data_IF_189913897932
#
_entry.id   IF_189913897932
#
_cell.length_a   1.000
_cell.length_b   1.000
_cell.length_c   1.000
_cell.angle_alpha   90.00
_cell.angle_beta   90.00
_cell.angle_gamma   90.00
#
_symmetry.space_group_name_H-M   'P 1'
#
loop_
_entity.id
_entity.type
_entity.pdbx_description
1 polymer ?
#
# COMPACT_ATOMS: atom_id res chain seq x y z
N UNK A 1 10.33 16.24 13.39
CA UNK A 1 9.92 15.05 12.64
C UNK A 1 10.72 13.98 13.62
N UNK A 2 10.34 12.62 14.37
CA UNK A 2 11.24 12.22 14.92
C UNK A 2 12.02 11.12 13.70
N UNK A 3 13.55 10.92 13.65
CA UNK A 3 14.15 10.52 12.97
C UNK A 3 14.37 8.76 13.39
N UNK A 4 13.47 8.34 12.17
CA UNK A 4 13.76 7.00 12.70
C UNK A 4 15.26 6.66 12.46
N UNK A 5 15.88 5.73 13.95
CA UNK A 5 16.89 4.86 13.93
C UNK A 5 17.04 3.78 13.61
N UNK A 6 17.75 3.69 12.42
CA UNK A 6 17.20 2.46 11.95
C UNK A 6 19.03 1.39 12.46
N UNK A 7 19.68 2.26 13.67
CA UNK A 7 20.45 1.19 14.48
C UNK A 7 19.88 0.65 15.73
N UNK A 8 18.13 1.18 15.76
CA UNK A 8 17.66 0.94 16.91
C UNK A 8 17.54 -0.56 17.11
N UNK A 9 17.54 -1.87 17.46
CA UNK A 9 17.96 -2.97 17.56
C UNK A 9 16.36 -3.11 18.12
N UNK A 10 15.50 -3.97 16.89
CA UNK A 10 14.28 -4.63 17.30
C UNK A 10 13.82 -4.86 18.85
N UNK A 11 12.43 -4.24 19.32
CA UNK A 11 12.51 -4.76 20.89
C UNK A 11 12.22 -6.01 21.73
N UNK A 12 12.38 -7.25 20.39
CA UNK A 12 11.86 -8.40 20.50
C UNK A 12 13.02 -8.85 19.26
N UNK A 13 13.00 -10.24 19.83
CA UNK A 13 13.81 -11.22 18.55
C UNK A 13 12.53 -11.52 17.97
N UNK A 14 12.91 -11.75 16.57
CA UNK A 14 12.08 -11.91 15.64
C UNK A 14 11.66 -13.79 15.63
N UNK A 15 10.25 -14.19 16.04
CA UNK A 15 9.98 -15.42 15.72
C UNK A 15 10.70 -16.21 14.33
N UNK A 16 10.28 -17.24 13.82
CA UNK A 16 11.09 -18.48 12.91
C UNK A 16 10.38 -17.35 12.07
N UNK A 17 8.77 -17.62 11.81
CA UNK A 17 8.43 -16.71 10.34
C UNK A 17 8.84 -15.34 9.77
N UNK A 18 8.77 -14.54 10.88
CA UNK A 18 9.83 -13.36 11.06
C UNK A 18 10.91 -13.22 10.34
N UNK A 19 11.92 -14.27 10.62
CA UNK A 19 13.12 -14.33 10.16
C UNK A 19 13.20 -14.75 8.99
N UNK A 20 12.32 -15.47 8.17
CA UNK A 20 12.24 -16.14 7.14
C UNK A 20 11.57 -15.06 6.31
N UNK A 21 11.14 -14.11 6.76
CA UNK A 21 9.85 -13.08 6.07
C UNK A 21 11.10 -12.03 5.73
N UNK A 22 11.99 -11.95 6.67
CA UNK A 22 13.45 -10.95 6.37
C UNK A 22 14.40 -11.39 6.09
N UNK A 23 14.84 -13.09 5.59
CA UNK A 23 15.37 -13.05 4.95
C UNK A 23 14.94 -13.14 3.36
N UNK A 24 13.62 -13.74 2.98
CA UNK A 24 13.29 -13.00 1.27
C UNK A 24 13.82 -11.71 1.10
N UNK A 25 13.64 -10.57 2.16
CA UNK A 25 13.89 -9.85 1.47
C UNK A 25 14.91 -9.20 0.73
N UNK A 26 16.37 -10.09 0.73
CA UNK A 26 17.55 -10.25 0.67
C UNK A 26 17.42 -10.82 -0.61
N UNK A 27 18.12 -10.86 -1.66
CA UNK A 27 19.03 -11.48 -2.62
C UNK A 27 20.20 -11.93 -2.29
N UNK A 28 21.02 -12.86 -2.80
CA UNK A 28 22.26 -12.86 -2.86
C UNK A 28 22.98 -13.05 -4.47
N UNK A 29 23.96 -11.72 -4.28
CA UNK A 29 24.85 -12.14 -5.89
C UNK A 29 25.37 -13.18 -5.76
N UNK A 30 25.68 -14.92 -6.77
CA UNK A 30 26.06 -15.85 -7.22
C UNK A 30 27.60 -15.49 -7.52
N UNK A 31 27.90 -14.42 -7.93
CA UNK A 31 29.25 -14.48 -8.19
C UNK A 31 30.09 -13.68 -6.99
N UNK A 32 29.42 -13.21 -6.20
CA UNK A 32 30.21 -12.05 -4.58
C UNK A 32 29.73 -12.83 -3.93
N UNK A 33 28.66 -13.69 -3.42
CA UNK A 33 28.36 -13.72 -2.17
C UNK A 33 27.41 -12.80 -1.68
N UNK A 34 27.52 -11.37 -2.01
CA UNK A 34 27.16 -10.41 -1.28
C UNK A 34 25.52 -10.18 -1.25
N UNK A 35 25.11 -10.11 -0.14
CA UNK A 35 23.33 -9.85 0.22
C UNK A 35 23.13 -8.25 -0.18
N UNK A 36 21.94 -8.38 -1.09
CA UNK A 36 21.63 -6.56 -1.53
C UNK A 36 20.37 -6.94 -1.18
N UNK A 37 19.05 -6.31 -0.61
CA UNK A 37 17.74 -6.01 -0.66
C UNK A 37 17.11 -5.92 -1.78
N UNK A 38 16.60 -6.94 -2.18
CA UNK A 38 15.53 -6.74 -3.04
C UNK A 38 14.47 -5.78 -3.12
N UNK A 39 14.20 -4.67 -3.92
CA UNK A 39 13.55 -3.90 -3.55
C UNK A 39 12.23 -4.08 -4.44
N UNK A 40 12.10 -5.21 -4.79
CA UNK A 40 10.37 -5.50 -5.60
C UNK A 40 9.89 -5.94 -4.78
N UNK A 41 10.39 -6.91 -3.63
CA UNK A 41 9.50 -7.53 -2.43
C UNK A 41 9.28 -6.27 -1.36
N UNK A 42 9.74 -5.27 -1.33
CA UNK A 42 9.29 -4.22 -0.97
C UNK A 42 8.07 -3.32 -0.97
N UNK A 43 6.88 -4.43 -0.67
CA UNK A 43 5.74 -3.83 -0.95
C UNK A 43 4.77 -3.73 0.28
N UNK A 44 4.04 -2.67 0.62
CA UNK A 44 3.26 -2.66 0.88
C UNK A 44 1.71 -2.25 0.90
N UNK A 45 0.86 -3.70 1.83
CA UNK A 45 -0.16 -3.68 1.77
C UNK A 45 -1.44 -2.87 2.60
N UNK A 46 -2.51 -1.56 1.96
CA UNK A 46 -3.05 -1.54 3.21
C UNK A 46 -4.66 -1.13 2.53
N UNK A 47 -5.67 -0.97 3.19
CA UNK A 47 -6.81 -1.21 3.15
C UNK A 47 -7.83 0.39 3.27
N UNK A 48 -8.53 0.69 2.20
CA UNK A 48 -9.19 1.76 2.42
C UNK A 48 -10.77 1.66 2.56
N UNK A 49 -11.47 2.36 3.71
CA UNK A 49 -12.86 1.77 3.43
C UNK A 49 -13.63 2.69 2.68
N UNK A 50 -14.72 2.31 1.37
CA UNK A 50 -15.33 2.82 0.56
C UNK A 50 -16.48 4.14 0.79
N UNK A 51 -16.14 4.95 1.67
CA UNK A 51 -17.28 5.40 2.34
C UNK A 51 -18.16 6.10 1.90
N UNK A 52 -17.83 6.41 0.27
CA UNK A 52 -18.43 6.86 -0.97
C UNK A 52 -19.70 5.69 -1.36
N UNK A 53 -18.96 4.36 -2.02
CA UNK A 53 -19.91 3.28 -2.01
C UNK A 53 -20.64 2.77 -0.65
N UNK A 54 -20.32 2.65 -0.02
CA UNK A 54 -21.12 3.02 1.75
C UNK A 54 -22.21 3.49 1.89
N UNK A 55 -22.47 4.99 1.50
CA UNK A 55 -22.86 5.90 1.73
C UNK A 55 -24.32 5.98 1.03
N UNK A 56 -24.28 5.17 -0.28
CA UNK A 56 -24.87 5.04 -1.27
C UNK A 56 -26.25 3.89 -0.30
N UNK A 57 -27.77 4.61 -0.22
CA UNK A 57 -28.88 4.55 -0.08
C UNK A 57 -28.85 2.92 -0.64
N UNK A 58 -29.06 2.85 -1.72
CA UNK A 58 -29.10 0.93 -2.24
C UNK A 58 -27.91 0.16 -1.66
N UNK A 59 -26.60 0.78 -0.88
CA UNK A 59 -25.74 -0.59 -0.58
C UNK A 59 -26.11 -0.52 0.96
N UNK A 60 -27.11 -0.03 1.42
CA UNK A 60 -27.82 -0.17 2.89
C UNK A 60 -27.34 -1.56 3.92
N UNK A 61 -26.94 -2.36 4.58
CA UNK A 61 -27.10 -3.67 5.05
C UNK A 61 -29.02 -3.96 5.07
N UNK A 62 -29.06 -2.78 5.88
CA UNK A 62 -31.03 -3.73 6.01
C UNK A 62 -31.74 -2.93 5.24
N UNK A 63 -32.09 -4.36 4.19
CA UNK A 63 -32.83 -3.96 3.02
C UNK A 63 -33.87 -2.90 3.25
N UNK A 64 -34.47 -2.60 4.25
CA UNK A 64 -35.59 -2.06 4.71
C UNK A 64 -35.23 -0.56 4.44
N UNK A 65 -33.95 -0.26 4.30
CA UNK A 65 -33.44 1.33 4.52
C UNK A 65 -33.15 1.66 3.38
N UNK A 66 -33.10 0.56 2.14
CA UNK A 66 -32.48 1.11 0.70
C UNK A 66 -33.91 2.01 0.13
N UNK A 67 -34.80 1.49 0.09
CA UNK A 67 -36.22 2.61 -0.33
C UNK A 67 -36.51 3.67 0.37
N UNK A 68 -36.73 4.61 -0.43
CA UNK A 68 -37.39 6.07 0.25
C UNK A 68 -38.89 6.20 -0.25
N UNK A 69 -39.33 5.52 -0.66
CA UNK A 69 -41.03 5.36 -0.89
C UNK A 69 -41.47 3.96 -0.47
N UNK A 70 -42.21 4.66 0.65
CA UNK A 70 -42.73 3.54 1.71
C UNK A 70 -43.98 2.53 0.72
N UNK A 71 -44.22 2.86 0.11
CA UNK A 71 -45.56 2.52 -0.91
C UNK A 71 -44.83 1.20 -1.64
N UNK A 72 -43.66 0.97 -1.93
CA UNK A 72 -43.16 0.08 -2.67
C UNK A 72 -42.32 -1.19 -1.49
N UNK A 73 -42.71 -2.24 -1.85
CA UNK A 73 -42.37 -3.18 -1.03
C UNK A 73 -41.09 -3.74 -1.43
N UNK A 74 -40.17 -3.75 -0.51
CA UNK A 74 -38.69 -4.38 -0.83
C UNK A 74 -38.79 -5.32 -0.63
N UNK A 75 -38.18 -6.27 -1.63
CA UNK A 75 -37.65 -7.35 -1.57
C UNK A 75 -36.39 -8.08 -0.57
N UNK A 76 -36.86 -8.50 0.53
CA UNK A 76 -35.79 -8.50 1.58
C UNK A 76 -34.69 -9.37 0.92
N UNK A 77 -34.49 -10.48 -0.05
CA UNK A 77 -34.02 -11.78 -0.35
C UNK A 77 -33.14 -10.85 -2.00
N UNK A 78 -33.65 -9.55 -2.10
CA UNK A 78 -32.48 -8.70 -3.49
C UNK A 78 -31.32 -8.60 -2.65
N UNK A 79 -30.18 -9.32 -3.58
CA UNK A 79 -28.75 -9.49 -3.59
C UNK A 79 -28.40 -8.19 -4.52
N UNK A 80 -27.82 -7.21 -3.27
CA UNK A 80 -27.14 -5.85 -4.39
C UNK A 80 -25.71 -6.29 -4.27
N UNK A 81 -25.27 -6.06 -5.42
CA UNK A 81 -23.87 -6.33 -6.21
C UNK A 81 -22.99 -4.98 -5.75
N UNK A 82 -22.01 -5.17 -5.15
CA UNK A 82 -20.99 -3.84 -5.28
C UNK A 82 -19.48 -4.20 -5.91
N UNK A 83 -19.14 -3.33 -6.09
CA UNK A 83 -17.68 -3.30 -6.85
C UNK A 83 -16.38 -3.00 -5.97
N UNK A 84 -15.53 -3.82 -5.88
CA UNK A 84 -14.67 -3.46 -4.78
C UNK A 84 -13.05 -3.89 -5.46
N UNK A 85 -11.94 -3.10 -5.29
CA UNK A 85 -11.09 -2.90 -5.60
C UNK A 85 -10.20 -4.21 -4.76
N UNK A 86 -9.44 -4.70 -5.28
CA UNK A 86 -8.59 -6.53 -4.88
C UNK A 86 -7.03 -5.79 -5.13
N UNK A 87 -5.77 -6.21 -5.02
CA UNK A 87 -4.82 -6.22 -5.31
C UNK A 87 -4.46 -7.37 -4.44
N UNK A 88 -3.29 -8.19 -5.07
CA UNK A 88 -2.67 -9.34 -4.83
C UNK A 88 -0.97 -9.43 -5.85
N UNK A 89 -0.13 -9.89 -4.47
CA UNK A 89 1.17 -10.06 -6.02
C UNK A 89 1.37 -11.84 -5.95
N UNK A 90 1.72 -11.81 -7.41
CA UNK A 90 2.05 -13.51 -7.70
C UNK A 90 3.57 -13.81 -6.98
N UNK A 91 3.55 -15.26 -7.93
CA UNK A 91 5.02 -16.15 -7.11
C UNK A 91 6.10 -14.95 -8.20
N UNK A 92 5.86 -14.30 -9.05
CA UNK A 92 6.96 -13.84 -9.13
C UNK A 92 7.36 -12.43 -8.44
N UNK A 93 6.28 -11.50 -7.91
CA UNK A 93 6.59 -10.68 -6.93
C UNK A 93 5.80 -9.64 -8.06
N UNK A 94 4.70 -9.45 -9.40
CA UNK A 94 4.45 -8.60 -9.72
C UNK A 94 2.79 -8.53 -9.00
N UNK A 95 2.62 -6.95 -8.77
CA UNK A 95 1.32 -6.53 -8.53
C UNK A 95 0.43 -6.58 -9.26
N UNK A 96 -0.78 -7.60 -9.10
CA UNK A 96 -1.87 -7.19 -9.75
C UNK A 96 -3.01 -7.00 -9.23
N UNK A 97 -3.87 -6.03 -9.70
CA UNK A 97 -5.06 -4.97 -9.27
C UNK A 97 -6.26 -5.33 -9.91
N UNK A 98 -7.34 -5.70 -9.59
CA UNK A 98 -8.32 -5.96 -10.29
C UNK A 98 -9.90 -5.42 -9.45
N UNK A 99 -10.71 -5.35 -10.51
CA UNK A 99 -12.14 -4.65 -9.59
C UNK A 99 -12.98 -5.91 -9.73
N UNK A 100 -13.34 -6.58 -8.44
CA UNK A 100 -14.51 -7.50 -8.53
C UNK A 100 -15.64 -7.14 -7.78
N UNK A 101 -16.94 -7.52 -8.34
CA UNK A 101 -18.15 -7.55 -8.32
C UNK A 101 -18.33 -8.29 -7.33
N UNK A 102 -19.15 -8.13 -6.03
CA UNK A 102 -19.61 -9.36 -4.95
C UNK A 102 -20.91 -9.04 -4.71
N UNK A 103 -21.75 -10.07 -4.10
CA UNK A 103 -23.13 -9.84 -2.76
C UNK A 103 -22.06 -8.91 -1.68
N UNK A 104 -23.12 -7.81 -1.38
CA UNK A 104 -23.23 -7.20 -0.52
C UNK A 104 -23.76 -8.43 1.14
N UNK A 105 -23.01 -8.46 1.86
CA UNK A 105 -22.67 -9.18 3.03
C UNK A 105 -22.81 -8.25 4.26
N UNK A 106 -21.57 -7.70 4.35
CA UNK A 106 -21.45 -6.65 5.26
C UNK A 106 -20.28 -5.40 4.80
N UNK A 107 -20.53 -4.92 6.28
CA UNK A 107 -19.63 -3.53 5.93
C UNK A 107 -18.31 -3.76 5.63
N UNK A 108 -17.35 -5.36 5.93
CA UNK A 108 -15.86 -5.40 5.25
C UNK A 108 -16.10 -5.60 3.87
N UNK A 109 -17.15 -5.71 2.88
CA UNK A 109 -17.22 -4.99 1.32
C UNK A 109 -17.26 -4.13 0.92
N UNK A 110 -16.77 -3.36 1.47
CA UNK A 110 -16.38 -1.92 1.10
C UNK A 110 -14.87 -1.64 1.42
N UNK A 111 -14.42 -2.55 2.15
CA UNK A 111 -12.97 -2.92 2.16
C UNK A 111 -12.33 -2.79 0.82
N UNK A 112 -11.71 -1.47 0.37
CA UNK A 112 -10.64 -2.15 -1.04
C UNK A 112 -9.32 -1.90 -0.53
N UNK A 113 -8.85 -3.37 -1.13
CA UNK A 113 -7.07 -3.09 -0.83
C UNK A 113 -6.45 -2.91 -1.99
N UNK A 114 -5.16 -2.58 -1.26
CA UNK A 114 -4.31 -1.83 -2.68
C UNK A 114 -2.83 -2.60 -1.78
N UNK A 115 -1.93 -3.03 -2.96
CA UNK A 115 -0.48 -3.05 -2.88
C UNK A 115 0.13 -2.10 -3.47
N UNK A 116 1.45 -1.74 -2.74
CA UNK A 116 2.20 -0.77 -3.83
C UNK A 116 3.46 -0.90 -3.32
N UNK A 117 4.51 -1.07 -4.44
CA UNK A 117 5.86 -1.37 -3.56
C UNK A 117 6.28 0.45 -3.49
N UNK A 118 6.75 -0.21 -2.33
CA UNK A 118 7.68 1.45 -1.65
C UNK A 118 8.56 2.19 -2.12
N UNK A 119 9.55 1.24 -2.72
CA UNK A 119 10.55 1.74 -3.34
C UNK A 119 10.39 2.48 -4.65
N UNK A 120 11.12 3.75 -4.38
CA UNK A 120 11.17 4.83 -5.59
C UNK A 120 11.98 4.55 -6.74
N UNK A 121 11.72 5.23 -7.80
CA UNK A 121 12.25 5.30 -9.16
C UNK A 121 13.48 5.97 -9.37
N UNK A 122 14.39 5.45 -8.85
CA UNK A 122 15.82 6.11 -8.80
C UNK A 122 16.67 6.63 -10.02
N UNK A 123 15.82 6.14 -11.27
CA UNK A 123 16.24 6.61 -12.45
C UNK A 123 15.14 8.13 -13.20
N UNK A 124 13.73 7.94 -11.82
CA UNK A 124 13.66 9.81 -12.87
C UNK A 124 14.16 10.84 -13.32
N UNK A 125 15.68 10.79 -12.94
CA UNK A 125 16.50 12.28 -13.23
C UNK A 125 16.63 11.47 -14.50
N UNK A 126 16.73 10.85 -15.19
CA UNK A 126 17.30 11.14 -16.55
C UNK A 126 15.94 10.32 -17.39
N UNK A 127 15.10 9.17 -17.32
CA UNK A 127 13.46 8.81 -18.00
C UNK A 127 12.55 10.58 -18.00
N UNK A 128 13.21 11.54 -16.68
CA UNK A 128 12.08 12.52 -17.18
C UNK A 128 12.58 13.64 -17.91
N UNK A 129 13.80 13.50 -17.87
CA UNK A 129 14.54 14.89 -18.24
C UNK A 129 16.03 14.28 -19.62
N UNK A 130 15.77 14.00 -20.02
CA UNK A 130 16.26 13.75 -21.20
C UNK A 130 16.86 14.70 -22.06
N UNK A 131 18.26 14.72 -21.67
CA UNK A 131 19.24 15.75 -21.99
C UNK A 131 19.76 17.08 -21.08
N UNK A 132 19.80 16.55 -19.93
CA UNK A 132 20.61 17.30 -18.67
C UNK A 132 21.38 16.54 -18.00
N UNK A 133 21.94 17.38 -17.36
CA UNK A 133 23.28 17.25 -16.82
C UNK A 133 23.12 16.60 -15.55
N UNK A 134 22.19 15.55 -15.12
CA UNK A 134 21.49 15.00 -13.88
C UNK A 134 22.24 14.16 -13.37
N UNK A 135 23.20 13.68 -14.41
CA UNK A 135 24.08 12.62 -14.11
C UNK A 135 24.40 12.13 -12.14
N UNK A 136 24.82 13.81 -12.07
CA UNK A 136 25.67 13.47 -10.52
C UNK A 136 23.99 13.17 -9.46
N UNK A 137 22.61 13.64 -9.68
CA UNK A 137 21.37 13.37 -9.13
C UNK A 137 21.13 12.12 -9.58
N UNK A 138 21.69 11.24 -10.38
CA UNK A 138 20.98 10.00 -10.89
C UNK A 138 22.31 8.78 -9.85
N UNK A 139 23.12 9.63 -9.93
CA UNK A 139 24.39 8.51 -9.59
C UNK A 139 24.00 8.52 -7.80
N UNK A 140 23.77 9.93 -6.87
CA UNK A 140 23.94 10.23 -5.50
C UNK A 140 22.94 10.39 -5.09
N UNK A 141 21.61 10.97 -5.40
CA UNK A 141 20.63 11.26 -4.84
C UNK A 141 19.92 10.47 -3.63
N UNK A 142 20.19 9.01 -4.33
CA UNK A 142 19.86 8.20 -3.29
C UNK A 142 20.54 7.76 -2.38
N UNK A 143 22.36 7.87 -2.61
CA UNK A 143 23.11 7.29 -1.87
C UNK A 143 23.69 7.90 -0.76
N UNK A 144 23.42 9.29 -0.89
CA UNK A 144 25.08 10.20 -0.69
C UNK A 144 23.73 10.92 0.84
N UNK A 145 24.50 11.15 1.80
CA UNK A 145 24.01 11.29 3.17
C UNK A 145 23.87 12.72 2.64
N UNK A 146 24.56 13.27 1.93
CA UNK A 146 24.17 14.86 1.39
C UNK A 146 22.85 15.43 1.32
N UNK A 147 21.92 14.45 0.71
CA UNK A 147 20.51 14.63 0.11
C UNK A 147 19.06 13.91 1.35
N UNK A 148 19.90 13.45 2.54
CA UNK A 148 18.77 13.16 3.62
C UNK A 148 17.70 13.76 3.63
N UNK A 149 18.38 15.01 3.79
CA UNK A 149 17.43 15.93 4.14
C UNK A 149 16.50 17.05 2.98
N UNK A 150 16.64 16.27 1.82
CA UNK A 150 16.03 16.28 0.64
C UNK A 150 14.12 16.00 0.40
N UNK A 151 13.71 16.54 -0.29
CA UNK A 151 12.91 15.92 -1.00
C UNK A 151 12.77 14.14 -1.47
N UNK A 152 11.40 13.52 -0.92
CA UNK A 152 12.05 12.45 -2.14
C UNK A 152 11.25 12.27 -3.40
N UNK A 153 12.02 12.02 -4.58
CA UNK A 153 11.37 12.05 -5.73
C UNK A 153 11.54 10.56 -6.55
N UNK A 154 11.36 10.48 -7.82
CA UNK A 154 10.42 9.58 -8.15
C UNK A 154 9.69 7.85 -7.63
N UNK A 155 8.41 9.15 -7.09
CA UNK A 155 7.64 8.38 -6.46
C UNK A 155 6.11 8.40 -7.04
N UNK A 156 5.15 7.62 -7.23
CA UNK A 156 4.14 7.36 -8.44
C UNK A 156 3.00 8.11 -6.63
N UNK A 157 2.05 8.84 -7.33
CA UNK A 157 0.93 9.36 -6.83
C UNK A 157 0.19 7.50 -5.89
N UNK A 158 0.36 6.58 -6.06
CA UNK A 158 0.16 5.56 -5.34
C UNK A 158 0.77 5.53 -4.17
N UNK A 159 1.86 5.07 -3.88
CA UNK A 159 3.32 5.83 -3.49
C UNK A 159 2.80 6.19 -2.15
N UNK A 160 2.74 7.70 -2.86
CA UNK A 160 2.50 8.99 -1.87
C UNK A 160 1.33 8.24 -1.01
N UNK A 161 -0.07 8.13 -1.65
CA UNK A 161 -1.28 7.34 -0.87
C UNK A 161 -0.87 6.78 0.10
N UNK A 162 -0.34 5.68 -0.43
CA UNK A 162 0.24 4.46 0.59
C UNK A 162 1.42 4.73 2.03
N UNK A 163 1.94 5.81 1.47
CA UNK A 163 3.01 6.74 2.87
C UNK A 163 1.82 7.40 3.52
N UNK A 164 0.60 8.05 3.05
CA UNK A 164 0.24 8.76 3.91
C UNK A 164 -1.13 7.61 4.92
N UNK A 165 -1.24 6.77 4.39
CA UNK A 165 -2.22 5.54 5.03
C UNK A 165 -1.14 4.91 6.03
N UNK A 166 -0.21 4.98 5.61
CA UNK A 166 1.14 4.45 6.42
C UNK A 166 1.21 4.90 7.71
N UNK A 167 1.33 6.45 7.43
CA UNK A 167 1.85 6.96 8.31
C UNK A 167 0.34 7.61 9.28
N UNK A 168 -0.48 7.44 8.65
CA UNK A 168 -1.79 8.27 9.60
C UNK A 168 -2.41 6.53 10.83
N UNK A 169 -1.81 5.23 10.25
CA UNK A 169 -1.81 3.97 11.00
C UNK A 169 -0.76 4.17 12.26
N UNK A 170 1.08 4.73 11.60
CA UNK A 170 1.51 4.35 12.76
C UNK A 170 1.25 5.40 13.75
N UNK A 171 0.71 6.86 13.58
CA UNK A 171 0.45 8.01 14.46
C UNK A 171 -0.96 7.14 15.36
N UNK A 172 -1.73 6.98 15.37
CA UNK A 172 -2.85 6.42 15.72
C UNK A 172 -2.44 5.19 16.98
N UNK A 173 -1.14 3.93 16.53
CA UNK A 173 -1.18 2.99 16.73
C UNK A 173 0.08 3.79 18.50
N UNK A 174 0.86 4.75 18.20
CA UNK A 174 1.73 5.50 18.79
C UNK A 174 0.51 6.45 19.96
N UNK A 175 -0.26 6.46 19.44
CA UNK A 175 -1.45 7.37 20.43
C UNK A 175 -1.95 6.74 21.42
N UNK A 176 -1.90 5.08 21.16
CA UNK A 176 -2.58 3.87 21.95
C UNK A 176 -3.99 4.19 21.72
N UNK A 177 -4.40 4.70 20.47
CA UNK A 177 -5.69 4.81 19.46
C UNK A 177 -5.85 3.35 19.03
N UNK A 178 -6.12 2.23 19.27
CA UNK A 178 -6.48 1.29 18.45
C UNK A 178 -8.10 1.32 18.71
#
# INVERSE_FOLDING_TARGET
TPHLNWNKRLPRKPNEDEQRAFESLYTTNPATGEKSLDVKQLNYRYEIYDYTAAALRRNRLNPAERNLNTDVEVNPNEVVMISKDTAYVDDEGNIHRETINRPLTGAWDFLNTYIVNVYPDTTCWVNDFRNSDNETYLRNYFSNATYNDYPVVGVTWEQANAFCAWRTEYLLKGLGKE
#
